data_IF_742779657426
#
_entry.id   IF_742779657426
#
_cell.length_a   1.000
_cell.length_b   1.000
_cell.length_c   1.000
_cell.angle_alpha   90.00
_cell.angle_beta   90.00
_cell.angle_gamma   90.00
#
_symmetry.space_group_name_H-M   'P 1'
#
loop_
_entity.id
_entity.type
_entity.pdbx_description
1 polymer ?
#
# COMPACT_ATOMS: atom_id res chain seq x y z
N UNK A 1 -8.62 -13.88 3.96
CA UNK A 1 -7.69 -13.58 3.84
C UNK A 1 -7.45 -12.04 3.52
N UNK A 2 -8.52 -11.79 2.63
CA UNK A 2 -7.58 -10.24 2.19
C UNK A 2 -8.11 -9.31 3.21
N UNK A 3 -9.25 -9.06 4.11
CA UNK A 3 -9.45 -8.46 5.59
C UNK A 3 -7.87 -8.14 6.01
N UNK A 4 -7.01 -9.92 6.25
CA UNK A 4 -6.09 -9.52 7.14
C UNK A 4 -4.65 -8.92 6.31
N UNK A 5 -4.90 -9.19 4.83
CA UNK A 5 -3.83 -7.85 3.88
C UNK A 5 -3.84 -6.52 3.92
N UNK A 6 -5.27 -6.22 4.09
CA UNK A 6 -5.55 -5.10 4.05
C UNK A 6 -5.50 -4.16 5.56
N UNK A 7 -5.46 -4.80 6.52
CA UNK A 7 -5.18 -4.75 7.95
C UNK A 7 -3.59 -4.11 7.87
N UNK A 8 -2.57 -5.30 7.30
CA UNK A 8 -1.09 -4.83 7.34
C UNK A 8 -0.63 -3.87 6.51
N UNK A 9 -1.11 -3.87 5.38
CA UNK A 9 -0.99 -2.64 4.36
C UNK A 9 -1.23 -0.96 4.76
N UNK A 10 -2.59 -1.44 5.42
CA UNK A 10 -2.79 0.03 6.24
C UNK A 10 -1.91 0.81 7.27
N UNK A 11 -1.73 -0.64 8.07
CA UNK A 11 -0.43 -0.19 9.01
C UNK A 11 1.08 0.41 8.43
N UNK A 12 1.28 -0.41 7.84
CA UNK A 12 2.34 0.10 6.94
C UNK A 12 2.34 1.55 6.13
N UNK A 13 1.16 2.03 5.73
CA UNK A 13 1.38 2.92 4.97
C UNK A 13 1.19 4.31 6.64
N UNK A 14 0.83 3.90 7.34
CA UNK A 14 0.65 4.76 8.52
C UNK A 14 1.99 4.57 9.09
N UNK A 15 2.90 4.05 9.14
CA UNK A 15 4.20 3.90 9.30
C UNK A 15 4.83 4.60 8.37
N UNK A 16 5.13 4.73 6.77
CA UNK A 16 5.07 5.47 6.10
C UNK A 16 5.38 6.91 5.99
N UNK A 17 3.74 7.09 6.11
CA UNK A 17 3.18 8.50 6.59
C UNK A 17 3.70 9.56 7.46
N UNK A 18 4.53 8.75 8.97
CA UNK A 18 5.21 8.97 10.33
C UNK A 18 6.84 9.20 9.97
N UNK A 19 6.63 8.09 9.37
CA UNK A 19 8.31 8.00 8.87
C UNK A 19 8.74 9.06 7.80
N UNK A 20 8.13 9.39 7.01
CA UNK A 20 8.30 10.18 5.51
C UNK A 20 8.60 9.24 5.30
N UNK A 21 9.35 8.50 4.57
CA UNK A 21 9.78 7.10 3.68
C UNK A 21 8.94 6.20 3.28
N UNK A 22 9.47 5.71 2.37
CA UNK A 22 8.53 4.18 1.82
C UNK A 22 9.82 3.79 1.02
N UNK A 23 9.94 2.38 1.72
CA UNK A 23 10.72 1.39 1.27
C UNK A 23 9.96 0.54 0.22
N UNK A 24 10.52 0.86 -0.99
CA UNK A 24 10.09 0.41 -2.33
C UNK A 24 11.25 -0.78 -2.90
N UNK A 25 10.80 -1.85 -2.92
CA UNK A 25 11.81 -2.88 -3.17
C UNK A 25 11.49 -2.88 -5.06
N UNK A 26 12.48 -2.29 -5.49
CA UNK A 26 13.07 -2.64 -6.90
C UNK A 26 13.59 -3.64 -7.14
N UNK A 27 13.55 -4.98 -7.16
CA UNK A 27 14.66 -6.37 -7.12
C UNK A 27 14.97 -6.81 -6.04
N UNK A 28 16.20 -7.22 -5.74
CA UNK A 28 17.32 -7.43 -4.89
C UNK A 28 17.88 -6.08 -3.64
N UNK A 29 17.30 -4.97 -4.02
CA UNK A 29 17.60 -3.98 -3.60
C UNK A 29 16.39 -3.04 -3.06
N UNK A 30 16.02 -3.14 -1.88
CA UNK A 30 14.96 -2.15 -1.21
C UNK A 30 15.74 -0.73 -1.20
N UNK A 31 15.01 0.57 -1.89
CA UNK A 31 15.38 2.09 -1.41
C UNK A 31 14.38 2.46 -1.00
N UNK A 32 14.84 2.87 0.44
CA UNK A 32 13.45 4.14 0.95
C UNK A 32 13.64 4.88 0.11
N UNK A 33 12.37 5.51 -0.45
CA UNK A 33 12.41 6.84 -0.68
C UNK A 33 11.85 7.79 0.07
N UNK A 34 12.93 8.56 0.34
CA UNK A 34 12.24 9.55 1.35
C UNK A 34 11.13 10.97 0.73
N UNK A 35 10.54 11.34 1.42
CA UNK A 35 8.87 12.30 0.66
C UNK A 35 10.05 13.96 0.65
N UNK A 36 10.91 13.83 1.14
CA UNK A 36 12.38 14.75 0.52
C UNK A 36 12.65 15.68 -0.30
N UNK A 37 13.21 13.96 -0.76
CA UNK A 37 13.78 13.73 -2.07
C UNK A 37 13.21 13.37 -3.11
N UNK A 38 12.07 13.29 -2.96
CA UNK A 38 10.96 12.33 -4.20
C UNK A 38 10.05 12.28 -3.68
N UNK A 39 9.11 13.87 -3.45
CA UNK A 39 7.81 13.85 -3.12
C UNK A 39 6.93 13.48 -3.83
N UNK A 40 7.07 13.75 -5.48
CA UNK A 40 5.86 13.15 -6.41
C UNK A 40 5.85 11.51 -5.98
N UNK A 41 6.88 10.54 -6.26
CA UNK A 41 7.26 9.13 -6.54
C UNK A 41 7.00 8.37 -4.88
N UNK A 42 6.95 9.67 -3.96
CA UNK A 42 6.05 9.10 -2.25
C UNK A 42 4.84 9.06 -2.28
N UNK A 43 4.16 10.43 -2.76
CA UNK A 43 2.87 10.19 -2.65
C UNK A 43 2.41 9.49 -3.88
N UNK A 44 2.94 8.69 -5.06
CA UNK A 44 2.42 7.88 -5.43
C UNK A 44 2.29 6.77 -5.61
N UNK A 45 3.18 6.58 -5.24
CA UNK A 45 3.54 4.89 -4.20
C UNK A 45 2.19 4.84 -2.73
N UNK A 46 1.74 5.80 -2.51
CA UNK A 46 1.10 6.21 -1.23
C UNK A 46 -0.60 5.55 -1.77
N UNK A 47 -0.95 6.30 -2.67
CA UNK A 47 -1.97 6.07 -3.44
C UNK A 47 -2.05 4.63 -3.94
N UNK A 48 -1.35 4.01 -4.40
CA UNK A 48 -1.26 2.44 -4.93
C UNK A 48 -1.45 1.72 -4.12
N UNK A 49 -0.87 2.14 -2.72
CA UNK A 49 -1.23 1.06 -1.44
C UNK A 49 -2.75 1.76 -0.84
N UNK A 50 -3.20 2.65 -1.04
CA UNK A 50 -4.33 3.13 -0.54
C UNK A 50 -5.14 2.88 -1.29
N UNK A 51 -5.37 2.62 -2.63
CA UNK A 51 -5.99 2.03 -3.61
C UNK A 51 -6.39 0.28 -3.86
N UNK A 52 -5.23 -0.31 -3.36
CA UNK A 52 -5.12 -1.77 -3.34
C UNK A 52 -6.18 -1.87 -1.74
N UNK A 53 -5.57 -1.46 -0.43
CA UNK A 53 -6.61 -1.29 0.60
C UNK A 53 -8.20 -1.00 0.37
N UNK A 54 -8.15 -0.24 -0.07
CA UNK A 54 -9.69 0.48 -1.05
C UNK A 54 -10.25 -0.97 -1.62
N UNK A 55 -9.67 -1.70 -3.05
CA UNK A 55 -9.95 -2.99 -3.11
C UNK A 55 -10.29 -3.83 -2.18
N UNK A 56 -9.38 -4.07 -1.62
CA UNK A 56 -9.32 -5.58 -0.74
C UNK A 56 -10.62 -5.30 0.45
N UNK A 57 -11.19 -4.11 0.83
CA UNK A 57 -12.05 -3.82 1.52
C UNK A 57 -13.69 -4.25 0.82
N UNK A 58 -13.18 -3.77 -0.49
CA UNK A 58 -14.35 -3.68 -1.51
C UNK A 58 -14.85 -5.49 -1.25
N UNK A 59 -13.87 -6.36 -2.22
CA UNK A 59 -13.71 -7.51 -1.79
C UNK A 59 -14.66 -8.26 -1.17
N UNK A 60 -14.30 -7.59 0.24
CA UNK A 60 -14.38 -8.55 1.88
C UNK A 60 -16.05 -8.16 2.17
N UNK A 61 -16.41 -6.68 1.53
CA UNK A 61 -17.85 -6.29 1.91
C UNK A 61 -18.39 -7.36 0.59
N UNK A 62 -18.01 -7.79 -0.53
CA UNK A 62 -18.53 -7.98 -1.36
C UNK A 62 -18.85 -7.30 -2.51
N UNK A 63 -19.02 -5.69 -2.62
CA UNK A 63 -19.40 -4.96 -3.23
C UNK A 63 -18.69 -4.86 -4.49
N UNK A 64 -17.36 -5.71 -4.98
CA UNK A 64 -17.02 -5.94 -5.85
C UNK A 64 -16.47 -7.66 -5.43
N UNK A 65 -16.37 -8.47 -6.84
CA UNK A 65 -16.21 -9.97 -6.82
C UNK A 65 -15.33 -10.18 -7.58
N UNK A 66 -14.20 -10.18 -7.91
CA UNK A 66 -13.51 -10.43 -8.48
C UNK A 66 -12.61 -12.13 -9.23
N UNK A 67 -12.59 -12.31 -7.77
CA UNK A 67 -12.51 -14.32 -7.44
C UNK A 67 -10.70 -14.19 -7.73
N UNK A 68 -10.03 -13.14 -7.27
CA UNK A 68 -8.77 -13.11 -7.74
C UNK A 68 -8.12 -13.80 -6.36
N UNK A 69 -8.78 -14.17 -5.38
CA UNK A 69 -7.93 -14.58 -4.14
C UNK A 69 -8.91 -15.24 -3.20
N UNK A 70 -9.67 -16.11 -4.15
CA UNK A 70 -11.11 -16.90 -3.73
C UNK A 70 -10.40 -18.71 -3.85
#
# INVERSE_FOLDING_TARGET
MELFIAVIVAGVMIYEFYTGSIVVQNGARGKALSRKTHPGTFWFWIVVQAAIVIWLLLEWFGVINTGIFS
#
